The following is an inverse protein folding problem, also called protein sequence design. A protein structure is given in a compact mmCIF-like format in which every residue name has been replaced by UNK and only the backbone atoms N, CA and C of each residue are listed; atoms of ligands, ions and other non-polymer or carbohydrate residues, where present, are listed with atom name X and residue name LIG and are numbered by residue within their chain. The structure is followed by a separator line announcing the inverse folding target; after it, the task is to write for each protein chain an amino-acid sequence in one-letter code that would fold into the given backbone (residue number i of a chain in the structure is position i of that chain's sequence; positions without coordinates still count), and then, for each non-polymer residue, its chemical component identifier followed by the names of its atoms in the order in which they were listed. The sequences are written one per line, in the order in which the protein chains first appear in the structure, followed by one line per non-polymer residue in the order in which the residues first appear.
data_IF_926739076904
#
_entry.id   IF_926739076904
#
_cell.length_a   1.000
_cell.length_b   1.000
_cell.length_c   1.000
_cell.angle_alpha   90.00
_cell.angle_beta   90.00
_cell.angle_gamma   90.00
#
_symmetry.space_group_name_H-M   'P 1'
#
loop_
_entity.id
_entity.type
_entity.pdbx_description
1 polymer ?
#
# COMPACT_ATOMS: atom_id res chain seq x y z
N UNK A 1 33.96 -20.07 0.16
CA UNK A 1 33.57 -19.44 1.45
C UNK A 1 34.31 -19.50 2.61
N UNK A 2 34.82 -18.25 3.18
CA UNK A 2 35.77 -18.16 4.42
C UNK A 2 34.95 -17.80 5.06
N UNK A 3 34.89 -18.98 6.29
CA UNK A 3 34.87 -18.56 8.16
C UNK A 3 35.95 -17.61 8.50
N UNK A 4 35.32 -16.66 9.66
CA UNK A 4 35.52 -15.58 10.00
C UNK A 4 35.35 -15.94 11.73
N UNK A 5 36.73 -15.40 12.59
CA UNK A 5 36.17 -15.50 14.44
C UNK A 5 36.73 -14.26 15.17
N UNK A 6 36.85 -13.22 13.59
CA UNK A 6 37.55 -11.68 14.46
C UNK A 6 36.49 -11.05 14.37
N UNK A 7 35.57 -11.46 15.39
CA UNK A 7 34.20 -10.81 16.13
C UNK A 7 35.19 -9.54 17.08
N UNK A 8 34.68 -8.55 16.31
CA UNK A 8 35.51 -7.79 17.85
C UNK A 8 34.55 -7.02 18.93
N UNK A 9 33.32 -6.54 18.23
CA UNK A 9 32.38 -6.15 18.82
C UNK A 9 31.18 -6.57 18.75
N UNK A 10 30.03 -6.09 20.08
CA UNK A 10 28.66 -6.63 19.21
C UNK A 10 27.72 -4.98 20.04
N UNK A 11 27.16 -3.95 19.67
CA UNK A 11 26.28 -3.48 20.35
C UNK A 11 25.04 -3.11 19.36
N UNK A 12 24.08 -3.50 20.35
CA UNK A 12 22.92 -3.94 19.85
C UNK A 12 22.25 -4.91 18.58
N UNK A 13 22.03 -5.00 17.91
CA UNK A 13 21.92 -5.42 16.36
C UNK A 13 23.09 -5.25 15.44
N UNK A 14 23.88 -4.32 16.33
CA UNK A 14 25.07 -4.31 15.18
C UNK A 14 26.51 -4.91 15.89
N UNK A 15 27.33 -5.40 14.65
CA UNK A 15 28.35 -6.14 14.92
C UNK A 15 29.04 -5.99 14.17
N UNK A 16 30.43 -5.46 14.69
CA UNK A 16 31.91 -5.21 13.74
C UNK A 16 32.75 -6.55 13.70
N UNK A 17 33.76 -7.03 12.45
CA UNK A 17 33.85 -8.08 12.20
C UNK A 17 35.48 -7.71 11.44
N UNK A 18 36.18 -7.73 12.15
CA UNK A 18 37.55 -7.41 11.70
C UNK A 18 38.39 -8.51 10.88
N UNK A 19 39.60 -7.86 9.86
CA UNK A 19 40.46 -8.98 8.93
C UNK A 19 39.14 -9.75 8.02
N UNK A 20 38.34 -8.78 7.40
CA UNK A 20 37.46 -9.42 6.59
C UNK A 20 38.61 -9.55 4.80
N UNK A 21 37.89 -9.95 4.14
CA UNK A 21 38.64 -10.06 2.40
C UNK A 21 37.55 -10.29 1.47
N UNK A 22 36.94 -9.37 1.01
CA UNK A 22 36.44 -9.39 -0.49
C UNK A 22 34.97 -9.57 0.09
N UNK A 23 34.17 -8.89 0.80
CA UNK A 23 33.31 -8.68 1.50
C UNK A 23 32.49 -7.28 0.99
N UNK A 24 31.46 -7.67 0.59
CA UNK A 24 30.52 -6.40 -0.35
C UNK A 24 29.73 -6.21 0.81
N UNK A 25 29.03 -4.34 0.25
CA UNK A 25 28.19 -3.83 0.65
C UNK A 25 26.80 -4.28 0.75
N UNK A 26 26.17 -4.81 1.81
CA UNK A 26 24.50 -5.26 2.14
C UNK A 26 24.11 -7.35 1.38
N UNK A 27 25.64 -7.40 1.55
CA UNK A 27 26.28 -8.90 1.75
C UNK A 27 25.49 -9.56 2.74
N UNK A 28 24.27 -10.82 2.69
CA UNK A 28 24.17 -11.86 3.36
C UNK A 28 24.97 -12.47 4.33
N UNK A 29 24.78 -12.55 5.32
CA UNK A 29 26.10 -13.56 6.18
C UNK A 29 25.43 -14.32 7.13
N UNK A 30 25.83 -15.45 8.03
CA UNK A 30 25.13 -16.00 8.76
C UNK A 30 26.56 -16.70 10.00
N UNK A 31 25.77 -15.94 11.21
CA UNK A 31 26.85 -16.38 12.31
C UNK A 31 26.58 -17.61 12.93
N UNK A 32 27.54 -18.64 12.90
CA UNK A 32 26.96 -19.68 13.82
C UNK A 32 27.05 -19.43 14.94
N UNK A 33 26.37 -19.68 16.06
CA UNK A 33 26.55 -19.95 17.50
C UNK A 33 27.44 -20.95 18.15
N UNK A 34 28.38 -21.14 19.48
CA UNK A 34 28.74 -22.48 19.80
C UNK A 34 27.73 -23.37 20.39
N UNK A 35 26.26 -23.19 20.58
CA UNK A 35 25.20 -24.26 20.44
C UNK A 35 25.17 -24.67 19.11
N UNK A 36 25.70 -24.50 17.50
CA UNK A 36 24.97 -24.71 16.49
C UNK A 36 23.81 -23.99 16.18
N UNK A 37 23.21 -23.26 16.86
CA UNK A 37 22.12 -22.23 16.26
C UNK A 37 23.11 -21.06 15.19
N UNK A 38 22.60 -20.91 13.77
CA UNK A 38 22.81 -19.79 12.85
C UNK A 38 22.03 -18.81 12.66
N UNK A 39 22.32 -17.72 12.57
CA UNK A 39 21.66 -16.49 12.82
C UNK A 39 21.94 -15.26 11.41
N UNK A 40 21.17 -14.89 10.84
CA UNK A 40 21.40 -14.02 9.67
C UNK A 40 21.54 -12.63 10.17
N UNK A 41 22.77 -12.30 9.22
CA UNK A 41 22.71 -10.70 9.67
C UNK A 41 23.31 -9.98 8.08
N UNK A 42 23.11 -9.38 7.65
CA UNK A 42 23.74 -8.40 6.79
C UNK A 42 24.96 -7.02 6.56
N UNK A 43 25.53 -7.19 5.74
CA UNK A 43 26.69 -5.98 5.69
C UNK A 43 26.22 -4.69 5.56
N UNK A 44 26.48 -3.89 6.46
CA UNK A 44 26.00 -2.74 6.31
C UNK A 44 27.10 -1.53 5.74
N UNK A 45 28.25 -1.75 6.09
CA UNK A 45 29.20 -0.74 5.76
C UNK A 45 30.62 -1.72 5.96
N UNK A 46 31.33 -1.39 4.78
CA UNK A 46 32.61 -1.52 4.31
C UNK A 46 33.96 -1.02 4.82
N UNK A 47 34.87 -0.86 5.77
CA UNK A 47 36.10 0.41 6.08
C UNK A 47 36.97 -0.88 5.80
N UNK A 48 37.62 -0.78 4.45
CA UNK A 48 39.16 -1.64 4.45
C UNK A 48 39.08 -3.11 4.66
N UNK A 49 39.35 -3.40 6.08
CA UNK A 49 38.93 -5.06 6.50
C UNK A 49 38.22 -5.40 7.58
N UNK A 50 37.63 -4.16 7.33
CA UNK A 50 36.68 -3.78 8.96
C UNK A 50 35.11 -4.17 7.94
N UNK A 51 33.95 -5.01 8.69
CA UNK A 51 32.66 -4.99 8.31
C UNK A 51 31.92 -4.74 9.22
N UNK A 52 31.27 -3.67 8.93
CA UNK A 52 30.01 -3.77 10.43
C UNK A 52 28.69 -4.37 9.54
N UNK A 53 28.15 -5.82 10.52
CA UNK A 53 27.26 -6.01 9.98
C UNK A 53 25.86 -5.99 10.97
N UNK A 54 24.76 -6.22 10.51
CA UNK A 54 23.55 -6.35 11.19
C UNK A 54 22.60 -7.29 11.05
N UNK A 55 22.09 -7.59 12.60
CA UNK A 55 21.51 -9.00 12.68
C UNK A 55 20.49 -8.84 12.33
N UNK A 56 19.78 -9.65 12.10
CA UNK A 56 18.31 -9.43 11.84
C UNK A 56 17.76 -10.43 13.32
N UNK A 57 17.92 -11.14 13.95
CA UNK A 57 17.95 -11.72 15.08
C UNK A 57 18.55 -10.80 16.49
N UNK A 58 18.42 -11.63 17.70
CA UNK A 58 18.85 -11.00 19.33
C UNK A 58 20.21 -10.94 18.94
N UNK A 59 20.82 -10.05 19.29
CA UNK A 59 22.69 -10.28 19.78
C UNK A 59 22.68 -11.36 20.89
N UNK A 60 21.31 -11.67 21.32
CA UNK A 60 21.77 -12.37 22.73
C UNK A 60 22.18 -13.94 22.90
N UNK A 61 23.43 -13.89 23.87
CA UNK A 61 23.94 -15.41 23.33
C UNK A 61 25.46 -15.16 22.47
N UNK A 62 25.42 -14.13 22.06
CA UNK A 62 26.41 -14.08 20.83
C UNK A 62 28.10 -13.73 21.90
N UNK A 63 29.10 -15.25 21.90
CA UNK A 63 29.76 -14.81 22.14
C UNK A 63 31.37 -14.29 21.54
N UNK A 64 31.83 -13.87 21.61
CA UNK A 64 32.78 -13.09 20.66
C UNK A 64 34.10 -14.33 20.16
N UNK A 65 33.84 -14.68 21.41
CA UNK A 65 35.90 -15.86 20.99
C UNK A 65 35.17 -16.96 20.68
N UNK A 66 33.48 -17.74 20.79
CA UNK A 66 33.78 -18.86 20.10
C UNK A 66 32.39 -18.75 19.03
N UNK A 67 31.82 -17.40 18.43
CA UNK A 67 31.13 -17.86 17.79
C UNK A 67 31.93 -17.38 16.00
N UNK A 68 31.53 -17.91 14.86
CA UNK A 68 31.69 -17.95 13.58
C UNK A 68 30.69 -17.09 13.01
N UNK A 69 31.39 -16.17 11.73
CA UNK A 69 30.97 -15.94 10.65
C UNK A 69 30.90 -15.91 9.52
N UNK A 70 29.73 -16.56 8.57
CA UNK A 70 30.39 -16.77 6.94
C UNK A 70 29.48 -15.92 6.15
N UNK A 71 30.47 -14.56 5.20
CA UNK A 71 29.96 -14.13 4.03
C UNK A 71 29.59 -14.81 2.97
N UNK A 72 28.33 -14.92 2.46
CA UNK A 72 27.62 -15.22 1.44
C UNK A 72 27.69 -15.11 0.24
N UNK A 73 28.44 -13.98 -0.37
CA UNK A 73 28.35 -13.10 -1.23
C UNK A 73 27.42 -12.79 -2.02
N UNK A 74 26.45 -12.78 -1.52
CA UNK A 74 25.41 -12.26 -2.50
C UNK A 74 24.66 -11.49 -1.42
N UNK A 75 23.52 -10.13 -2.00
CA UNK A 75 22.72 -9.95 -1.00
C UNK A 75 21.43 -10.64 -0.81
N UNK A 76 20.90 -10.25 0.33
CA UNK A 76 19.46 -10.70 1.02
C UNK A 76 18.49 -11.16 -0.16
N UNK A 77 17.93 -12.48 -0.88
CA UNK A 77 17.54 -12.70 -1.95
C UNK A 77 15.95 -13.82 -1.45
N UNK A 78 14.63 -13.56 -2.49
CA UNK A 78 13.73 -14.83 -2.43
C UNK A 78 13.41 -15.24 -3.04
N UNK A 79 13.21 -16.29 -3.20
CA UNK A 79 13.04 -17.66 -3.88
C UNK A 79 11.67 -17.36 -4.74
N UNK A 80 11.40 -17.52 -5.68
CA UNK A 80 10.20 -17.12 -6.71
C UNK A 80 9.88 -17.86 -7.24
N UNK A 81 8.26 -18.32 -7.37
CA UNK A 81 7.56 -19.07 -8.02
C UNK A 81 6.70 -18.83 -8.16
N UNK A 82 5.22 -19.10 -9.19
CA UNK A 82 3.75 -19.22 -9.21
C UNK A 82 3.25 -19.92 -8.34
N UNK A 83 4.28 -21.02 -7.66
CA UNK A 83 3.51 -21.48 -6.18
C UNK A 83 3.41 -20.58 -4.74
N UNK A 84 4.16 -19.60 -5.03
CA UNK A 84 3.90 -18.40 -4.01
C UNK A 84 2.50 -17.63 -3.67
N UNK A 85 1.73 -18.07 -5.07
CA UNK A 85 0.06 -17.73 -5.12
C UNK A 85 -0.70 -18.72 -3.81
N UNK A 86 -1.62 -17.76 -3.03
CA UNK A 86 -2.36 -19.33 -1.82
C UNK A 86 -1.23 -18.88 -0.41
N UNK A 87 -0.04 -18.86 -0.34
CA UNK A 87 0.82 -18.96 0.55
C UNK A 87 0.95 -17.71 1.60
N UNK A 88 1.36 -18.13 2.61
CA UNK A 88 1.57 -17.21 3.86
C UNK A 88 2.96 -16.99 4.05
N UNK A 89 3.70 -16.29 4.26
CA UNK A 89 5.64 -15.99 4.22
C UNK A 89 5.25 -15.02 5.63
N UNK A 90 6.57 -15.50 5.97
CA UNK A 90 7.07 -14.06 7.36
C UNK A 90 7.81 -13.08 6.59
N UNK A 91 8.08 -12.22 7.12
CA UNK A 91 8.61 -11.17 6.45
C UNK A 91 10.23 -11.09 5.78
N UNK A 92 11.17 -12.68 5.77
CA UNK A 92 11.88 -12.60 5.55
C UNK A 92 11.53 -14.22 4.41
N UNK A 93 10.64 -13.93 3.87
CA UNK A 93 10.30 -14.74 2.82
C UNK A 93 9.90 -16.59 2.90
N UNK A 94 10.14 -16.76 4.16
CA UNK A 94 10.25 -18.25 4.71
C UNK A 94 8.42 -18.46 5.11
N UNK A 95 7.72 -19.44 4.64
CA UNK A 95 6.68 -20.44 4.45
C UNK A 95 6.38 -20.09 5.79
N UNK A 96 4.77 -19.72 6.48
CA UNK A 96 4.45 -19.81 7.79
C UNK A 96 2.96 -20.58 7.80
N UNK A 97 2.73 -21.14 6.76
CA UNK A 97 1.05 -21.65 6.51
C UNK A 97 1.01 -23.28 6.88
N UNK A 98 2.19 -23.95 7.68
CA UNK A 98 1.99 -25.09 7.54
C UNK A 98 2.66 -25.90 6.36
N UNK A 99 2.23 -25.48 4.69
CA UNK A 99 2.58 -26.04 3.94
C UNK A 99 4.07 -26.70 3.59
N UNK A 100 4.22 -26.82 2.53
CA UNK A 100 5.79 -27.57 1.76
C UNK A 100 6.95 -26.57 1.79
N UNK A 101 8.15 -26.76 1.74
CA UNK A 101 8.61 -25.48 1.28
C UNK A 101 8.64 -25.30 -0.42
N UNK A 102 8.82 -23.92 -0.37
CA UNK A 102 8.90 -23.33 -1.80
C UNK A 102 10.06 -23.88 -2.55
N UNK A 103 9.48 -24.56 -3.70
CA UNK A 103 10.13 -24.43 -4.93
C UNK A 103 10.59 -23.74 -5.33
N UNK A 104 11.44 -22.49 -5.42
CA UNK A 104 12.07 -21.68 -6.17
C UNK A 104 12.09 -22.00 -7.56
N UNK A 105 11.71 -21.56 -8.74
CA UNK A 105 11.96 -21.41 -10.33
C UNK A 105 13.49 -20.81 -10.45
N UNK A 106 13.53 -19.77 -9.14
CA UNK A 106 14.65 -18.72 -9.13
C UNK A 106 14.88 -17.72 -7.69
N UNK A 107 16.17 -17.24 -7.86
CA UNK A 107 16.43 -16.10 -6.77
C UNK A 107 16.67 -15.19 -7.07
N UNK A 108 16.05 -13.78 -6.64
CA UNK A 108 15.82 -12.72 -6.87
C UNK A 108 16.58 -11.53 -5.93
N UNK A 109 17.17 -10.70 -6.30
CA UNK A 109 17.42 -9.82 -4.99
C UNK A 109 16.45 -9.12 -4.58
N UNK A 110 16.15 -8.77 -3.45
CA UNK A 110 15.03 -8.18 -2.71
C UNK A 110 15.07 -6.74 -3.09
N UNK A 111 16.24 -6.26 -2.74
CA UNK A 111 16.45 -4.57 -3.11
C UNK A 111 15.79 -4.20 -4.46
N UNK A 112 15.77 -4.63 -5.77
CA UNK A 112 15.17 -4.65 -7.04
C UNK A 112 16.08 -2.95 -7.70
N UNK A 113 15.38 -2.88 -8.58
CA UNK A 113 15.56 -1.36 -9.34
C UNK A 113 14.40 -0.52 -9.44
N UNK A 114 14.24 0.74 -9.09
CA UNK A 114 13.63 1.48 -9.62
C UNK A 114 13.35 1.62 -11.30
N UNK A 115 11.84 1.04 -11.78
CA UNK A 115 11.99 1.32 -13.16
C UNK A 115 12.46 2.10 -13.93
N UNK A 116 13.09 1.77 -14.89
CA UNK A 116 13.71 2.26 -16.09
C UNK A 116 12.37 3.84 -16.45
N UNK A 117 12.89 4.92 -16.25
CA UNK A 117 11.59 5.99 -16.53
C UNK A 117 11.10 5.93 -18.27
N UNK A 118 12.49 5.32 -19.12
CA UNK A 118 12.46 4.89 -20.42
C UNK A 118 11.80 4.15 -20.86
N UNK A 119 11.79 2.97 -20.35
CA UNK A 119 10.31 1.82 -20.07
C UNK A 119 9.54 1.63 -19.94
N UNK A 120 8.94 2.61 -19.22
CA UNK A 120 7.39 2.89 -18.72
C UNK A 120 6.18 3.15 -19.62
N UNK A 121 5.14 2.25 -19.65
CA UNK A 121 3.87 2.59 -20.33
C UNK A 121 2.77 3.37 -19.34
N UNK A 122 2.34 4.14 -20.14
CA UNK A 122 1.38 4.74 -19.58
C UNK A 122 -0.09 4.15 -18.64
N UNK A 123 -0.26 4.44 -17.66
CA UNK A 123 -1.58 3.94 -17.24
C UNK A 123 -2.88 4.10 -17.40
N UNK A 124 -3.94 3.83 -18.29
CA UNK A 124 -4.91 4.40 -19.21
C UNK A 124 -6.00 3.08 -18.82
N UNK A 125 -5.58 1.70 -18.36
CA UNK A 125 -6.57 1.34 -17.58
C UNK A 125 -7.54 1.23 -16.01
N UNK A 126 -8.65 1.06 -15.97
CA UNK A 126 -9.28 0.81 -14.97
C UNK A 126 -9.43 -0.19 -14.27
N UNK A 127 -8.75 -0.29 -12.82
CA UNK A 127 -8.87 -1.11 -11.74
C UNK A 127 -10.38 -0.75 -10.89
N UNK A 128 -11.07 -2.13 -11.11
CA UNK A 128 -12.25 -1.52 -10.33
C UNK A 128 -11.90 -2.54 -8.94
N UNK A 129 -12.57 -1.59 -7.29
CA UNK A 129 -12.11 -1.91 -6.09
C UNK A 129 -13.16 -2.60 -5.70
N UNK A 130 -14.15 -2.36 -5.83
CA UNK A 130 -15.21 -2.09 -5.57
C UNK A 130 -15.68 -1.63 -4.24
N UNK A 131 -15.49 -0.30 -4.34
CA UNK A 131 -15.71 0.60 -3.31
C UNK A 131 -15.93 1.81 -3.86
N UNK A 132 -17.35 2.38 -4.06
CA UNK A 132 -17.92 3.48 -4.22
C UNK A 132 -16.99 4.46 -4.79
N UNK A 133 -15.88 5.35 -3.78
CA UNK A 133 -15.86 6.55 -3.18
C UNK A 133 -14.31 6.34 -3.90
N UNK A 134 -14.01 5.10 -3.82
CA UNK A 134 -12.42 4.86 -4.81
C UNK A 134 -13.26 4.85 -6.30
N UNK A 135 -13.76 3.94 -6.83
CA UNK A 135 -13.90 3.56 -8.28
C UNK A 135 -14.51 4.89 -8.82
N UNK A 136 -15.65 5.16 -8.10
CA UNK A 136 -16.31 6.70 -8.93
C UNK A 136 -15.79 7.94 -8.59
N UNK A 137 -15.10 7.92 -8.00
CA UNK A 137 -14.61 9.72 -7.38
C UNK A 137 -12.52 9.70 -7.37
N UNK A 138 -12.38 8.83 -7.09
CA UNK A 138 -10.66 8.61 -6.65
C UNK A 138 -10.35 7.35 -7.68
N UNK A 139 -10.52 7.04 -8.92
CA UNK A 139 -9.94 6.01 -9.82
C UNK A 139 -8.71 5.61 -9.57
N UNK A 140 -8.76 4.34 -9.26
CA UNK A 140 -7.56 3.79 -9.65
C UNK A 140 -7.27 3.23 -10.68
N UNK A 141 -6.11 3.40 -11.38
CA UNK A 141 -5.38 3.18 -12.49
C UNK A 141 -5.18 2.37 -12.55
N UNK A 142 -4.46 1.29 -13.60
CA UNK A 142 -3.41 -0.10 -13.78
C UNK A 142 -2.21 0.73 -13.86
N UNK A 143 -1.53 0.01 -13.13
CA UNK A 143 0.14 0.77 -12.93
C UNK A 143 0.48 2.23 -11.92
N UNK A 144 -0.73 2.38 -11.39
CA UNK A 144 -0.75 3.38 -10.29
C UNK A 144 -0.11 3.20 -9.34
N UNK A 145 0.58 4.25 -8.11
CA UNK A 145 0.26 4.59 -6.72
C UNK A 145 -0.35 5.15 -6.49
N UNK A 146 -1.05 4.54 -5.86
CA UNK A 146 -2.07 5.67 -5.16
C UNK A 146 -2.88 4.84 -3.34
N UNK A 147 -1.67 6.09 -2.66
CA UNK A 147 -1.83 5.86 -1.19
C UNK A 147 -3.08 5.94 -0.51
N UNK A 148 -3.14 5.08 0.22
CA UNK A 148 -4.10 5.82 1.94
C UNK A 148 -3.46 6.23 2.79
N UNK A 149 -4.17 7.47 3.10
CA UNK A 149 -3.99 8.23 3.91
C UNK A 149 -4.79 8.10 5.34
N UNK A 150 -4.32 6.60 6.50
CA UNK A 150 -4.82 6.55 7.57
C UNK A 150 -4.77 7.29 8.76
N UNK A 151 -5.03 7.38 9.85
CA UNK A 151 -5.04 7.32 11.27
C UNK A 151 -5.37 6.72 12.32
N UNK A 152 -4.17 6.84 13.75
CA UNK A 152 -4.54 5.79 14.42
C UNK A 152 -5.59 5.51 14.97
N UNK A 153 -6.26 4.44 14.99
CA UNK A 153 -7.63 3.30 15.29
C UNK A 153 -8.53 3.60 14.29
N UNK A 154 -8.14 3.98 12.90
CA UNK A 154 -9.44 4.24 11.84
C UNK A 154 -8.94 2.56 11.08
N UNK A 155 -9.89 2.24 10.35
CA UNK A 155 -10.44 0.75 9.93
C UNK A 155 -9.59 0.53 8.51
N UNK A 156 -8.32 1.13 8.52
CA UNK A 156 -7.78 0.95 7.12
C UNK A 156 -7.67 -0.40 7.37
N UNK A 157 -7.10 -1.51 7.80
CA UNK A 157 -7.00 -2.82 7.95
C UNK A 157 -8.23 -3.53 7.12
N UNK A 158 -9.38 -3.12 7.70
CA UNK A 158 -10.77 -3.44 6.79
C UNK A 158 -10.92 -3.54 5.25
N UNK A 159 -10.68 -1.54 4.84
CA UNK A 159 -10.31 -1.70 3.97
C UNK A 159 -9.40 -2.16 3.06
N UNK A 160 -7.96 -2.17 3.91
CA UNK A 160 -7.05 -3.17 2.43
C UNK A 160 -7.77 -4.58 2.15
N UNK A 161 -8.20 -5.19 3.36
CA UNK A 161 -8.29 -6.72 2.97
C UNK A 161 -9.58 -6.42 2.06
N UNK A 162 -10.73 -5.36 2.39
CA UNK A 162 -11.59 -5.31 1.46
C UNK A 162 -11.40 -5.42 -0.11
N UNK A 163 -10.61 -3.93 -0.52
CA UNK A 163 -10.15 -4.09 -1.55
C UNK A 163 -9.09 -5.23 -2.00
N UNK A 164 -8.36 -6.10 -1.40
CA UNK A 164 -7.58 -7.22 -1.36
C UNK A 164 -8.36 -8.34 -2.05
N UNK A 165 -9.65 -8.60 -1.65
CA UNK A 165 -10.63 -9.61 -2.08
C UNK A 165 -11.32 -9.51 -3.40
N UNK A 166 -11.83 -8.39 -3.44
CA UNK A 166 -12.46 -7.76 -4.71
C UNK A 166 -12.14 -7.17 -5.72
N UNK A 167 -10.96 -6.37 -5.56
CA UNK A 167 -10.11 -6.11 -7.03
C UNK A 167 -9.96 -6.93 -7.77
N UNK A 168 -10.15 -6.44 -9.06
CA UNK A 168 -10.29 -6.71 -10.13
C UNK A 168 -10.12 -6.13 -11.67
N UNK A 169 -9.02 -6.17 -12.34
CA UNK A 169 -9.19 -5.78 -14.19
C UNK A 169 -10.72 -6.18 -14.38
N UNK A 170 -11.67 -5.22 -15.11
CA UNK A 170 -12.71 -5.70 -16.02
C UNK A 170 -12.44 -7.22 -16.95
N UNK A 171 -11.43 -6.62 -18.05
CA UNK A 171 -11.23 -7.40 -19.25
C UNK A 171 -10.24 -8.90 -19.12
N UNK A 172 -9.45 -8.81 -18.30
CA UNK A 172 -8.60 -9.96 -17.83
C UNK A 172 -8.82 -10.40 -16.24
N UNK A 173 -10.11 -10.49 -15.75
CA UNK A 173 -9.64 -10.74 -14.05
C UNK A 173 -9.11 -12.50 -14.23
N UNK A 174 -8.91 -13.11 -15.01
CA UNK A 174 -8.07 -14.68 -14.35
C UNK A 174 -6.54 -14.68 -14.29
N UNK A 175 -6.21 -13.39 -14.59
CA UNK A 175 -4.47 -13.09 -14.85
C UNK A 175 -4.55 -12.20 -13.79
N UNK A 176 -5.21 -12.03 -12.86
CA UNK A 176 -4.76 -10.86 -11.50
C UNK A 176 -4.34 -11.65 -10.15
N UNK A 177 -3.54 -11.03 -9.35
CA UNK A 177 -2.91 -11.41 -8.18
C UNK A 177 -2.96 -10.45 -7.63
N UNK A 178 -2.84 -10.47 -6.21
CA UNK A 178 -2.62 -9.64 -4.94
C UNK A 178 -1.56 -10.27 -4.01
N UNK A 179 -0.54 -9.37 -4.33
CA UNK A 179 0.69 -9.18 -2.94
C UNK A 179 0.26 -8.44 -1.90
N UNK A 180 0.02 -8.90 -1.13
CA UNK A 180 0.04 -8.26 0.65
C UNK A 180 1.15 -8.34 1.71
N UNK A 181 1.42 -7.48 1.55
CA UNK A 181 2.43 -7.12 2.92
C UNK A 181 1.89 -6.70 3.93
N UNK A 182 1.89 -6.49 5.35
CA UNK A 182 1.40 -6.70 6.34
C UNK A 182 2.80 -6.59 7.33
N UNK A 183 2.75 -5.06 7.58
CA UNK A 183 4.22 -5.18 8.11
C UNK A 183 4.54 -4.21 9.68
N UNK A 184 4.95 -4.87 10.45
CA UNK A 184 4.74 -4.17 11.95
C UNK A 184 3.36 -4.32 12.62
N UNK A 185 2.53 -5.12 12.16
CA UNK A 185 0.94 -5.59 12.64
C UNK A 185 1.27 -6.35 13.90
N UNK A 186 0.55 -6.44 14.73
CA UNK A 186 -0.55 -6.81 15.50
C UNK A 186 -0.79 -8.35 15.47
N UNK A 187 -0.47 -9.66 16.06
CA UNK A 187 -1.17 -10.56 15.81
C UNK A 187 -2.21 -10.85 15.50
N UNK A 188 -3.37 -10.63 16.07
CA UNK A 188 -4.46 -10.24 15.84
C UNK A 188 -5.30 -9.81 14.47
N UNK A 189 -4.62 -8.80 14.07
CA UNK A 189 -4.44 -8.07 12.81
C UNK A 189 -3.88 -9.08 11.80
N UNK A 190 -2.99 -9.82 12.03
CA UNK A 190 -2.10 -10.78 10.67
C UNK A 190 -3.46 -12.31 10.39
N UNK A 191 -3.47 -12.30 11.79
CA UNK A 191 -4.86 -13.47 12.03
C UNK A 191 -6.05 -12.88 11.17
N UNK A 192 -6.46 -11.50 11.36
CA UNK A 192 -8.01 -11.52 10.92
C UNK A 192 -7.65 -11.37 8.92
N UNK A 193 -6.23 -10.80 8.68
CA UNK A 193 -5.75 -11.26 7.42
C UNK A 193 -6.26 -12.67 6.51
N UNK A 194 -5.54 -13.91 7.40
CA UNK A 194 -5.51 -14.72 7.10
C UNK A 194 -6.83 -15.59 6.98
N UNK A 195 -7.57 -15.47 7.77
CA UNK A 195 -9.51 -15.93 8.20
C UNK A 195 -9.95 -15.19 6.86
N UNK A 196 -9.68 -13.78 6.76
CA UNK A 196 -10.57 -12.99 6.17
C UNK A 196 -10.33 -13.53 4.61
N UNK A 197 -9.32 -13.83 3.92
CA UNK A 197 -8.42 -14.36 3.00
C UNK A 197 -8.95 -15.90 2.27
N UNK A 198 -8.70 -16.41 3.50
CA UNK A 198 -9.88 -18.29 3.65
C UNK A 198 -10.95 -18.05 3.03
N UNK A 199 -11.57 -17.18 4.49
CA UNK A 199 -12.98 -17.54 4.21
C UNK A 199 -13.91 -16.97 3.05
N UNK A 200 -13.16 -15.69 2.35
CA UNK A 200 -13.91 -15.73 0.73
C UNK A 200 -13.09 -15.85 -0.06
N UNK A 201 -12.14 -17.29 -0.36
CA UNK A 201 -11.16 -17.75 -1.06
C UNK A 201 -10.17 -16.53 -1.98
N UNK A 202 -10.28 -15.97 -1.43
CA UNK A 202 -9.02 -14.11 -1.65
C UNK A 202 -7.75 -14.70 -1.76
N UNK A 203 -7.53 -15.94 -0.48
CA UNK A 203 -6.08 -16.29 -0.60
C UNK A 203 -5.63 -17.17 -1.62
N UNK A 204 -6.23 -17.65 -2.47
CA UNK A 204 -5.58 -18.42 -3.82
C UNK A 204 -5.10 -17.78 -4.77
N UNK A 205 -5.25 -16.07 -4.80
CA UNK A 205 -4.63 -15.34 -5.79
C UNK A 205 -3.75 -14.26 -5.31
N UNK A 206 -3.51 -14.66 -4.04
CA UNK A 206 -2.94 -13.55 -2.96
C UNK A 206 -1.76 -14.00 -2.78
N UNK A 207 -0.33 -13.84 -2.53
CA UNK A 207 0.80 -13.82 -1.76
C UNK A 207 0.42 -13.05 -0.68
N UNK A 208 0.34 -13.72 0.60
CA UNK A 208 0.76 -12.31 2.34
C UNK A 208 1.95 -12.95 2.77
N UNK A 209 2.51 -11.75 2.86
CA UNK A 209 3.99 -11.46 4.23
C UNK A 209 3.37 -10.82 5.08
N UNK A 210 3.78 -11.33 6.10
CA UNK A 210 3.36 -11.23 7.31
C UNK A 210 4.78 -10.76 8.28
N UNK A 211 4.90 -9.62 8.90
CA UNK A 211 5.47 -9.21 9.89
C UNK A 211 4.78 -8.57 11.24
N UNK A 212 5.04 -9.52 12.20
CA UNK A 212 4.43 -8.56 13.66
C UNK A 212 4.85 -7.59 13.95
N UNK A 213 4.87 -7.02 14.89
CA UNK A 213 5.07 -6.02 15.90
C UNK A 213 6.34 -6.32 16.73
N UNK A 214 6.68 -7.83 16.96
CA UNK A 214 7.14 -8.14 17.87
C UNK A 214 8.92 -8.99 17.09
N UNK A 215 8.33 -8.84 16.05
CA UNK A 215 9.60 -8.92 15.29
C UNK A 215 11.11 -8.40 14.92
N UNK A 216 11.82 -8.57 14.52
CA UNK A 216 13.26 -7.67 14.67
C UNK A 216 13.06 -6.72 13.15
N UNK A 217 13.18 -5.48 13.57
CA UNK A 217 13.10 -4.35 12.56
C UNK A 217 13.89 -3.96 11.61
N UNK A 218 14.80 -5.55 11.15
CA UNK A 218 14.98 -5.33 9.87
C UNK A 218 14.79 -6.22 9.11
N UNK A 219 13.94 -7.52 9.39
CA UNK A 219 12.62 -8.07 9.18
C UNK A 219 11.85 -7.04 8.52
N UNK A 220 11.63 -6.35 9.15
CA UNK A 220 10.34 -5.25 8.61
C UNK A 220 10.76 -4.03 7.46
N UNK A 221 11.84 -4.14 7.79
CA UNK A 221 12.43 -3.16 6.62
C UNK A 221 12.36 -4.34 5.47
N UNK A 222 13.03 -5.67 5.12
CA UNK A 222 13.12 -6.87 4.30
C UNK A 222 11.73 -7.07 3.66
N UNK A 223 10.39 -7.10 4.24
CA UNK A 223 9.15 -7.48 4.25
C UNK A 223 8.81 -6.74 2.82
N UNK A 224 8.52 -5.58 2.81
CA UNK A 224 7.99 -5.02 1.43
C UNK A 224 8.78 -4.95 0.49
N UNK A 225 10.01 -5.29 0.47
CA UNK A 225 11.45 -5.80 -0.35
C UNK A 225 10.85 -7.35 -1.22
N UNK A 226 10.39 -7.58 -0.06
CA UNK A 226 10.02 -9.33 -0.34
C UNK A 226 8.86 -8.95 -0.92
N UNK A 227 8.01 -8.79 -0.74
CA UNK A 227 6.56 -8.43 -0.93
C UNK A 227 6.83 -8.09 -2.98
N UNK A 228 7.59 -6.49 -3.27
CA UNK A 228 7.84 -6.46 -4.28
C UNK A 228 8.37 -6.85 -5.20
N UNK A 229 9.46 -8.08 -4.95
CA UNK A 229 10.37 -8.95 -5.39
C UNK A 229 9.25 -10.08 -5.40
N UNK A 230 8.86 -10.76 -5.48
CA UNK A 230 7.40 -11.45 -5.77
C UNK A 230 6.71 -10.82 -6.77
N UNK A 231 6.48 -9.50 -6.54
CA UNK A 231 5.11 -8.82 -7.26
C UNK A 231 6.23 -8.53 -8.60
N UNK A 232 7.01 -7.96 -8.77
CA UNK A 232 7.32 -7.96 -10.49
C UNK A 232 8.24 -9.36 -11.38
N UNK A 233 8.30 -10.54 -10.30
CA UNK A 233 8.37 -11.88 -10.67
C UNK A 233 6.97 -12.52 -11.53
N UNK A 234 6.14 -12.06 -10.91
CA UNK A 234 4.44 -12.21 -11.25
C UNK A 234 4.19 -11.60 -12.47
N UNK A 235 4.32 -9.78 -12.11
CA UNK A 235 3.87 -8.96 -13.28
C UNK A 235 4.82 -9.25 -14.68
N UNK A 236 5.91 -9.42 -14.54
CA UNK A 236 6.99 -9.11 -15.40
C UNK A 236 7.14 -10.51 -16.13
N UNK A 237 7.62 -11.43 -15.43
CA UNK A 237 7.93 -12.79 -15.86
C UNK A 237 6.90 -13.85 -15.82
N UNK A 238 5.94 -13.67 -15.63
CA UNK A 238 4.40 -14.34 -15.66
C UNK A 238 3.24 -13.75 -16.39
N UNK A 239 3.51 -12.50 -16.78
CA UNK A 239 2.12 -11.22 -17.33
C UNK A 239 0.91 -11.61 -16.73
N UNK A 240 1.32 -11.13 -15.12
CA UNK A 240 -0.04 -11.34 -14.29
C UNK A 240 -0.19 -9.56 -14.08
N UNK A 241 -1.31 -9.09 -14.11
CA UNK A 241 -1.83 -7.98 -13.10
C UNK A 241 -1.79 -7.93 -11.82
N UNK A 242 -0.75 -7.80 -11.12
CA UNK A 242 -0.48 -7.60 -10.12
C UNK A 242 -1.01 -6.30 -8.91
N UNK A 243 -1.77 -6.39 -7.88
CA UNK A 243 -1.96 -5.19 -7.06
C UNK A 243 -1.32 -5.38 -6.25
N UNK A 244 -0.20 -4.82 -5.41
CA UNK A 244 0.64 -4.63 -4.06
C UNK A 244 -0.35 -3.88 -3.07
N UNK A 245 -0.17 -4.14 -2.17
CA UNK A 245 -1.06 -3.90 -0.62
C UNK A 245 0.36 -3.36 0.38
N UNK A 246 0.53 -2.50 1.05
CA UNK A 246 1.97 -2.77 1.50
C UNK A 246 0.90 -1.69 2.81
N UNK A 247 0.95 -2.56 4.06
CA UNK A 247 0.33 -1.88 5.50
C UNK A 247 1.49 -2.68 6.41
N UNK A 248 1.86 -1.58 7.33
CA UNK A 248 1.70 -0.31 7.54
C UNK A 248 3.11 0.50 7.03
N UNK A 249 3.18 1.45 6.35
CA UNK A 249 4.37 2.47 5.55
C UNK A 249 4.85 2.89 6.50
N UNK A 250 4.14 3.54 7.60
CA UNK A 250 4.21 4.05 9.28
C UNK A 250 5.57 3.36 10.18
N UNK A 251 5.14 2.22 10.32
CA UNK A 251 5.70 0.95 10.86
C UNK A 251 6.95 0.62 10.14
N UNK A 252 7.27 0.70 8.41
CA UNK A 252 8.11 0.52 8.27
C UNK A 252 9.33 1.60 8.34
N UNK A 253 9.10 2.88 7.92
CA UNK A 253 9.76 4.29 8.51
C UNK A 253 10.38 4.23 9.87
N UNK A 254 9.20 3.84 11.04
CA UNK A 254 9.90 3.50 12.04
C UNK A 254 10.82 2.70 12.30
N UNK A 255 11.04 1.52 11.79
CA UNK A 255 12.03 0.77 11.72
C UNK A 255 13.55 1.26 11.16
N UNK A 256 13.39 1.98 9.81
CA UNK A 256 14.45 2.64 9.37
C UNK A 256 15.14 3.67 10.33
N UNK A 257 13.97 4.05 10.85
CA UNK A 257 14.23 5.33 12.33
C UNK A 257 15.00 4.77 13.72
N UNK A 258 14.64 3.32 13.68
CA UNK A 258 15.46 2.30 14.90
C UNK A 258 16.79 1.98 14.08
N UNK A 259 16.94 1.88 13.19
CA UNK A 259 18.23 1.26 12.68
C UNK A 259 19.36 2.40 12.33
N UNK A 260 18.71 3.47 12.19
CA UNK A 260 19.64 4.51 11.67
C UNK A 260 20.15 5.30 13.00
N UNK A 261 19.19 5.21 13.90
CA UNK A 261 19.63 5.46 15.27
C UNK A 261 20.64 4.49 15.94
N UNK A 262 20.48 3.46 15.78
CA UNK A 262 21.57 2.29 16.12
C UNK A 262 22.72 2.56 15.77
N UNK A 263 22.76 2.91 14.34
CA UNK A 263 24.08 3.50 13.19
C UNK A 263 24.54 4.43 14.17
N UNK A 264 23.63 5.37 14.73
CA UNK A 264 23.96 6.84 15.02
C UNK A 264 24.57 8.01 13.90
N UNK A 265 23.65 7.47 13.07
CA UNK A 265 23.21 8.68 11.88
C UNK A 265 23.23 9.44 12.10
N UNK A 266 23.35 10.88 11.45
CA UNK A 266 22.51 11.98 11.20
C UNK A 266 21.28 12.22 11.46
N UNK A 267 20.31 12.76 12.14
CA UNK A 267 18.87 12.35 12.33
C UNK A 267 18.17 13.54 11.28
N UNK A 268 17.61 13.03 10.41
CA UNK A 268 16.60 14.30 9.60
C UNK A 268 15.21 14.54 10.29
N UNK A 269 14.46 15.34 9.40
CA UNK A 269 13.69 15.79 10.11
C UNK A 269 12.67 15.03 10.81
N UNK A 270 12.14 15.12 12.27
CA UNK A 270 11.08 14.56 13.26
C UNK A 270 12.08 13.01 13.55
N UNK A 271 13.89 12.94 13.06
CA UNK A 271 14.55 11.69 13.79
C UNK A 271 14.25 10.69 12.68
N UNK A 272 14.26 10.51 11.74
CA UNK A 272 14.11 9.81 10.40
C UNK A 272 15.43 10.00 9.65
N UNK A 273 16.04 9.14 9.46
CA UNK A 273 17.23 8.91 8.29
C UNK A 273 16.90 9.86 7.23
N UNK A 274 18.43 11.01 6.85
CA UNK A 274 17.70 11.59 6.09
C UNK A 274 17.38 11.17 4.42
N UNK A 275 17.65 9.48 4.19
CA UNK A 275 17.71 9.44 3.13
C UNK A 275 16.27 8.70 3.10
N UNK A 276 15.30 8.80 3.85
CA UNK A 276 13.68 8.00 3.73
C UNK A 276 12.79 8.34 2.73
N UNK A 277 13.31 9.39 1.78
CA UNK A 277 12.57 10.11 1.12
C UNK A 277 13.19 9.27 -0.74
N UNK A 278 14.25 8.75 -0.87
CA UNK A 278 14.87 8.11 -1.58
C UNK A 278 14.71 6.46 -1.10
N UNK A 279 14.57 6.24 -0.24
CA UNK A 279 14.67 4.62 0.32
C UNK A 279 12.81 4.52 -0.38
N UNK A 280 12.14 5.21 0.24
CA UNK A 280 10.09 5.33 0.15
C UNK A 280 10.24 5.57 -1.85
N UNK A 281 10.75 6.37 -2.41
CA UNK A 281 11.00 6.32 -3.90
C UNK A 281 11.67 5.13 -4.28
N UNK A 282 12.49 4.39 -3.65
CA UNK A 282 13.12 3.56 -4.57
C UNK A 282 12.35 1.49 -4.49
N UNK A 283 11.40 1.86 -3.45
CA UNK A 283 10.47 1.00 -3.13
C UNK A 283 8.72 1.12 -4.06
N UNK A 284 8.86 2.68 -4.19
CA UNK A 284 7.54 2.68 -5.10
C UNK A 284 7.52 2.97 -6.42
N UNK A 285 8.79 3.28 -7.14
CA UNK A 285 9.25 3.68 -8.34
C UNK A 285 9.40 2.14 -8.96
N UNK A 286 9.17 1.03 -8.02
CA UNK A 286 9.22 -0.47 -8.66
C UNK A 286 7.77 -0.32 -9.29
N UNK A 287 6.79 0.25 -8.89
CA UNK A 287 5.46 -0.26 -9.74
C UNK A 287 5.64 0.32 -10.85
N UNK A 288 4.54 0.54 -11.52
CA UNK A 288 3.61 0.55 -13.30
C UNK A 288 4.04 -0.49 -13.87
N UNK A 289 3.43 0.35 -15.22
CA UNK A 289 3.26 -1.09 -16.15
C UNK A 289 4.75 -0.66 -17.15
N UNK A 290 5.77 -1.56 -18.06
CA UNK A 290 6.79 -1.88 -18.65
C UNK A 290 6.14 -2.21 -20.38
N UNK A 291 6.96 -1.17 -21.10
CA UNK A 291 6.80 -1.55 -22.30
C UNK A 291 7.16 -2.91 -22.88
N UNK A 292 6.29 -3.83 -23.99
CA UNK A 292 6.42 -4.62 -24.11
C UNK A 292 6.09 -5.68 -23.05
N UNK A 293 5.63 -5.57 -21.66
CA UNK A 293 5.34 -6.53 -20.89
C UNK A 293 3.51 -6.55 -20.83
N UNK A 294 3.06 -7.41 -20.71
CA UNK A 294 1.28 -7.55 -20.46
C UNK A 294 1.18 -7.16 -19.47
N UNK A 295 1.97 -7.93 -18.11
CA UNK A 295 2.01 -7.78 -16.82
C UNK A 295 1.92 -6.03 -16.19
N UNK A 296 1.34 -5.94 -15.22
CA UNK A 296 1.84 -4.45 -14.39
C UNK A 296 1.84 -4.68 -12.71
N UNK A 297 2.42 -4.04 -12.04
CA UNK A 297 2.42 -3.79 -10.96
C UNK A 297 1.49 -2.38 -10.28
N UNK A 298 0.85 -2.36 -10.15
CA UNK A 298 -0.36 -1.38 -9.12
C UNK A 298 -0.38 -1.75 -8.06
N UNK A 299 -0.12 -0.37 -7.01
CA UNK A 299 0.58 -0.05 -5.76
C UNK A 299 -0.65 0.46 -4.53
N UNK A 300 -1.02 -0.25 -3.73
CA UNK A 300 -1.62 0.97 -2.74
C UNK A 300 -0.70 1.16 -1.40
N UNK A 301 0.05 1.79 -1.05
CA UNK A 301 0.91 2.16 0.00
C UNK A 301 -0.13 2.87 1.09
N UNK A 302 -0.43 1.70 2.45
CA UNK A 302 -1.08 2.06 3.51
C UNK A 302 -0.50 2.82 4.33
N UNK A 303 -0.18 4.27 4.74
CA UNK A 303 -0.08 4.31 6.08
C UNK A 303 -0.90 5.21 7.09
N UNK A 304 -0.68 5.08 8.39
CA UNK A 304 -0.97 5.43 9.43
C UNK A 304 -0.24 6.76 9.58
N UNK A 305 -1.30 8.35 9.86
CA UNK A 305 -0.51 9.54 10.11
C UNK A 305 -0.57 9.73 11.61
N UNK A 306 0.92 9.84 12.05
CA UNK A 306 0.57 10.46 13.71
C UNK A 306 -0.09 11.11 14.06
N UNK A 307 -0.80 11.84 14.89
CA UNK A 307 -1.67 12.84 14.84
C UNK A 307 -2.33 13.46 13.91
N UNK A 308 -3.05 12.34 13.24
CA UNK A 308 -3.77 12.96 12.00
C UNK A 308 -2.92 14.11 10.99
N UNK A 309 -1.69 14.57 11.34
CA UNK A 309 -0.72 14.82 10.73
C UNK A 309 -0.11 14.97 9.66
N UNK A 310 -0.92 15.43 8.13
CA UNK A 310 -0.84 15.56 6.87
C UNK A 310 0.38 16.00 6.47
N UNK A 311 1.41 16.90 7.20
CA UNK A 311 2.63 17.37 7.13
C UNK A 311 3.57 16.50 7.32
N UNK A 312 3.41 15.36 8.56
CA UNK A 312 4.39 14.54 9.02
C UNK A 312 5.23 13.96 7.73
N UNK A 313 6.75 13.64 8.46
CA UNK A 313 7.43 13.48 7.05
C UNK A 313 7.07 12.04 5.99
N UNK A 314 6.61 11.31 6.80
CA UNK A 314 5.76 9.78 5.85
C UNK A 314 4.42 10.14 5.11
N UNK A 315 3.47 10.90 5.20
CA UNK A 315 2.69 11.13 4.22
C UNK A 315 3.24 12.57 3.31
N UNK A 316 3.87 12.94 3.81
CA UNK A 316 4.38 14.32 3.30
C UNK A 316 5.49 13.70 1.87
N UNK A 317 6.22 12.80 1.81
CA UNK A 317 7.06 12.34 1.19
C UNK A 317 6.65 11.19 0.64
N UNK A 318 5.27 10.59 0.94
CA UNK A 318 4.91 9.66 0.19
C UNK A 318 3.70 10.18 -1.18
N UNK A 319 3.07 10.89 -0.63
CA UNK A 319 2.51 12.25 -1.19
C UNK A 319 3.29 12.89 -2.80
N UNK A 320 4.62 13.03 -2.46
CA UNK A 320 5.55 13.32 -3.69
C UNK A 320 5.79 12.58 -4.73
N UNK A 321 6.11 11.20 -3.81
CA UNK A 321 6.54 9.97 -4.72
C UNK A 321 5.33 9.61 -5.55
N UNK A 322 3.90 9.44 -5.42
CA UNK A 322 2.89 8.78 -5.84
C UNK A 322 1.85 9.48 -6.48
N UNK A 323 1.18 9.10 -7.05
CA UNK A 323 0.08 9.88 -7.98
C UNK A 323 -1.50 10.01 -7.21
N UNK A 324 -1.42 10.42 -6.11
CA UNK A 324 -2.60 10.86 -5.58
C UNK A 324 -2.42 10.56 -3.85
N UNK A 325 -3.58 10.44 -3.53
CA UNK A 325 -4.07 9.90 -2.14
C UNK A 325 -5.46 9.89 -1.87
N UNK A 326 -5.48 8.55 -0.86
CA UNK A 326 -7.07 8.31 -0.25
C UNK A 326 -6.81 8.93 1.33
N UNK A 327 -7.75 9.61 1.42
CA UNK A 327 -7.46 10.44 3.21
C UNK A 327 -8.81 9.25 3.54
N UNK A 328 -8.53 8.43 4.63
CA UNK A 328 -9.76 8.64 5.97
C UNK A 328 -10.17 9.51 6.99
N UNK A 329 -11.09 9.68 7.19
CA UNK A 329 -11.79 10.42 8.50
C UNK A 329 -11.94 10.10 9.98
N UNK A 330 -11.97 10.56 10.91
CA UNK A 330 -12.17 10.62 12.25
C UNK A 330 -13.25 10.92 12.38
N UNK A 331 -14.12 12.08 11.74
CA UNK A 331 -15.46 12.39 11.70
C UNK A 331 -16.12 11.59 10.89
N UNK A 332 -16.20 10.74 9.84
CA UNK A 332 -16.79 10.32 9.14
C UNK A 332 -16.84 9.10 10.20
N UNK A 333 -15.81 8.25 10.75
CA UNK A 333 -15.79 7.76 11.18
C UNK A 333 -16.65 7.47 12.81
N UNK A 334 -16.60 8.35 13.46
CA UNK A 334 -17.23 8.98 14.35
C UNK A 334 -18.85 9.10 14.32
N UNK A 335 -19.21 9.07 13.18
CA UNK A 335 -20.45 8.93 12.29
C UNK A 335 -21.29 7.86 12.06
N UNK A 336 -20.15 6.94 12.25
CA UNK A 336 -20.22 5.58 11.42
C UNK A 336 -20.59 5.08 10.10
N UNK A 337 -19.75 6.35 9.59
CA UNK A 337 -19.98 5.79 7.90
C UNK A 337 -18.48 5.21 7.49
N UNK A 338 -18.56 4.12 6.64
CA UNK A 338 -17.78 2.93 6.76
C UNK A 338 -17.65 2.62 5.18
N UNK A 339 -17.02 2.66 4.77
CA UNK A 339 -15.26 2.78 4.90
C UNK A 339 -15.69 4.24 5.10
N UNK A 340 -14.43 5.29 5.58
CA UNK A 340 -14.66 6.75 6.21
C UNK A 340 -13.55 7.43 5.36
N UNK A 341 -13.76 7.15 4.08
CA UNK A 341 -12.82 7.81 2.76
C UNK A 341 -13.73 9.51 2.90
N UNK A 342 -12.86 9.96 3.07
CA UNK A 342 -12.37 11.46 2.78
C UNK A 342 -12.54 11.77 1.41
N UNK A 343 -13.76 12.38 0.96
CA UNK A 343 -13.62 12.39 -0.19
C UNK A 343 -12.89 13.74 -1.22
N UNK A 344 -13.23 15.15 -0.44
CA UNK A 344 -13.17 15.85 -0.65
C UNK A 344 -11.35 16.23 -0.46
N UNK A 345 -10.80 15.83 0.16
CA UNK A 345 -9.21 15.97 0.13
C UNK A 345 -8.66 15.10 -0.46
N UNK A 346 -9.24 13.91 -1.11
CA UNK A 346 -9.07 13.03 -1.60
C UNK A 346 -8.51 13.07 -2.72
N UNK A 347 -7.01 12.67 -3.62
CA UNK A 347 -7.24 12.59 -4.85
C UNK A 347 -6.53 11.71 -5.55
N UNK A 348 -6.69 11.00 -7.31
CA UNK A 348 -6.16 10.20 -7.63
C UNK A 348 -5.73 11.36 -9.42
N UNK A 349 -4.99 11.78 -9.37
CA UNK A 349 -3.85 12.22 -10.51
C UNK A 349 -4.18 11.46 -12.17
N UNK A 350 -4.37 9.85 -11.84
CA UNK A 350 -4.44 9.88 -12.72
C UNK A 350 -6.27 8.74 -13.43
N UNK A 351 -6.98 9.97 -12.34
CA UNK A 351 -8.29 9.27 -12.79
C UNK A 351 -8.91 9.69 -14.27
N UNK A 352 -8.78 10.15 -14.76
CA UNK A 352 -8.81 10.61 -16.11
C UNK A 352 -8.61 9.69 -17.25
N UNK A 353 -7.53 9.38 -17.26
CA UNK A 353 -6.86 8.14 -18.00
C UNK A 353 -7.50 6.54 -17.46
N UNK A 354 -8.30 6.44 -16.84
CA UNK A 354 -9.15 5.05 -16.29
C UNK A 354 -10.44 5.32 -16.59
N UNK A 355 -11.24 6.37 -17.07
CA UNK A 355 -12.61 6.61 -17.11
C UNK A 355 -13.35 6.49 -18.51
N UNK A 356 -13.95 6.76 -18.79
CA UNK A 356 -14.82 6.59 -19.68
C UNK A 356 -15.39 5.91 -20.89
N UNK A 357 -15.86 5.56 -22.02
CA UNK A 357 -16.44 4.77 -23.25
C UNK A 357 -15.19 3.80 -23.49
N UNK A 358 -15.23 2.66 -23.04
CA UNK A 358 -14.17 1.46 -23.59
C UNK A 358 -13.81 1.39 -22.18
N UNK A 359 -13.70 1.65 -21.38
CA UNK A 359 -12.97 1.56 -19.87
C UNK A 359 -13.92 1.15 -18.69
N UNK A 360 -14.93 2.17 -18.70
CA UNK A 360 -15.87 2.03 -17.69
C UNK A 360 -17.38 2.64 -18.40
N UNK A 361 -17.76 3.60 -18.05
CA UNK A 361 -19.15 3.89 -18.93
C UNK A 361 -18.97 5.40 -19.07
N UNK A 362 -19.38 5.83 -20.01
CA UNK A 362 -19.33 6.65 -21.07
C UNK A 362 -19.86 8.78 -19.93
N UNK A 363 -20.69 7.91 -19.38
CA UNK A 363 -21.11 9.16 -18.21
C UNK A 363 -20.44 9.08 -17.18
N UNK A 364 -19.03 8.55 -17.00
CA UNK A 364 -18.73 8.54 -15.32
C UNK A 364 -17.61 9.78 -15.24
N UNK A 365 -17.12 10.07 -16.21
CA UNK A 365 -16.07 11.40 -15.75
C UNK A 365 -17.30 12.80 -15.59
N UNK A 366 -18.50 12.92 -16.12
CA UNK A 366 -19.53 14.26 -15.81
C UNK A 366 -19.82 14.16 -14.59
N UNK A 367 -20.35 12.86 -14.21
CA UNK A 367 -20.88 12.00 -13.12
C UNK A 367 -20.41 12.48 -11.84
N UNK A 368 -19.01 11.80 -11.67
CA UNK A 368 -18.21 12.15 -10.73
C UNK A 368 -17.82 13.73 -10.74
N UNK A 369 -17.68 14.60 -11.83
CA UNK A 369 -17.55 15.89 -11.31
C UNK A 369 -18.49 16.30 -10.30
N UNK A 370 -19.96 16.19 -10.58
CA UNK A 370 -21.02 16.70 -10.52
C UNK A 370 -21.01 16.01 -9.32
N UNK A 371 -21.46 14.94 -8.84
CA UNK A 371 -21.28 14.13 -7.44
C UNK A 371 -20.27 14.96 -6.29
N UNK A 372 -19.02 15.55 -6.75
CA UNK A 372 -17.71 15.96 -5.87
C UNK A 372 -18.48 17.77 -6.10
N UNK A 373 -18.77 18.37 -7.30
CA UNK A 373 -18.93 19.40 -6.58
C UNK A 373 -20.74 19.65 -5.92
N UNK A 374 -21.27 18.96 -5.80
CA UNK A 374 -22.36 18.97 -5.06
C UNK A 374 -22.52 18.53 -3.90
N UNK A 375 -21.15 17.55 -3.81
CA UNK A 375 -21.16 17.08 -2.30
C UNK A 375 -20.34 18.48 -1.47
N UNK A 376 -19.53 19.11 -2.28
CA UNK A 376 -18.79 19.99 -1.68
C UNK A 376 -19.23 21.36 -1.07
N UNK A 377 -20.35 21.46 -2.10
CA UNK A 377 -21.56 22.80 -1.74
C UNK A 377 -22.09 22.07 -0.66
N UNK A 378 -22.04 20.59 -0.35
CA UNK A 378 -23.48 20.38 0.45
C UNK A 378 -22.63 20.57 2.17
N UNK A 379 -21.04 20.48 1.89
CA UNK A 379 -20.46 20.49 3.10
C UNK A 379 -20.10 21.95 3.41
N UNK A 380 -20.69 22.75 2.49
CA UNK A 380 -20.19 24.02 3.27
C UNK A 380 -21.38 24.62 3.38
N UNK A 381 -22.67 24.46 2.94
CA UNK A 381 -23.42 24.36 3.29
C UNK A 381 -24.58 23.84 4.70
N UNK A 382 -23.91 23.12 4.93
CA UNK A 382 -23.58 22.50 6.94
C UNK A 382 -22.44 23.45 7.64
N UNK A 383 -21.48 23.80 7.08
CA UNK A 383 -20.71 24.31 7.82
C UNK A 383 -21.53 26.22 8.26
N UNK A 384 -21.81 26.67 7.46
CA UNK A 384 -22.50 28.08 7.38
C UNK A 384 -24.17 27.50 7.77
N UNK A 385 -24.37 26.46 8.35
CA UNK A 385 -25.52 26.28 8.81
C UNK A 385 -25.78 26.21 10.33
N UNK A 386 -24.11 25.67 10.87
CA UNK A 386 -23.49 25.49 12.20
C UNK A 386 -23.32 27.32 12.72
N UNK A 387 -22.33 27.71 11.83
CA UNK A 387 -22.48 28.93 11.98
C UNK A 387 -23.39 30.30 12.50
N UNK A 388 -24.70 29.70 11.17
CA UNK A 388 -25.34 31.04 11.32
C UNK A 388 -26.75 30.49 11.65
N UNK A 389 -26.81 29.13 11.84
CA UNK A 389 -28.47 28.87 11.61
C UNK A 389 -28.63 28.60 10.38
N UNK A 390 -29.91 27.35 10.56
CA UNK A 390 -30.27 27.04 9.49
C UNK A 390 -31.71 28.03 8.88
N UNK A 391 -31.96 28.80 9.62
CA UNK A 391 -32.93 30.26 8.77
C UNK A 391 -31.97 31.20 7.96
N UNK A 392 -30.59 31.24 8.07
CA UNK A 392 -30.36 31.85 7.23
C UNK A 392 -29.76 31.54 5.90
N UNK A 393 -30.07 30.30 5.44
CA UNK A 393 -29.80 29.58 4.45
C UNK A 393 -30.69 29.78 3.72
N UNK A 394 -30.37 29.59 1.83
CA UNK A 394 -31.44 29.39 1.03
C UNK A 394 -31.49 28.17 1.24
N UNK A 395 -32.98 28.11 0.14
CA UNK A 395 -33.90 26.58 -0.43
C UNK A 395 -32.78 25.99 -0.84
N UNK A 396 -31.76 26.29 -1.88
CA UNK A 396 -30.69 25.68 -2.44
C UNK A 396 -29.69 25.17 -1.87
N UNK A 397 -29.13 25.84 -0.24
CA UNK A 397 -28.18 25.20 0.38
C UNK A 397 -29.05 24.32 1.03
N UNK A 398 -29.89 24.35 1.68
CA UNK A 398 -30.66 23.24 2.41
C UNK A 398 -30.74 21.98 1.71
N UNK A 399 -31.16 21.98 0.40
CA UNK A 399 -31.17 20.88 -0.66
C UNK A 399 -29.43 20.23 -0.70
N UNK A 400 -28.98 21.07 -1.07
CA UNK A 400 -27.25 20.52 -0.72
C UNK A 400 -27.07 19.95 0.30
N UNK A 401 -27.06 20.77 1.52
CA UNK A 401 -26.88 20.18 2.95
C UNK A 401 -27.58 18.63 3.11
N UNK A 402 -28.88 18.53 2.49
CA UNK A 402 -29.43 17.23 2.51
C UNK A 402 -28.64 16.48 1.63
N UNK A 403 -28.33 16.56 0.40
CA UNK A 403 -27.92 16.01 -0.61
C UNK A 403 -25.99 15.25 -0.10
N UNK A 404 -25.21 16.09 0.86
CA UNK A 404 -24.73 16.27 1.65
C UNK A 404 -24.53 14.25 2.48
N UNK A 405 -25.84 14.82 3.35
CA UNK A 405 -26.19 13.84 4.36
C UNK A 405 -26.44 12.44 3.60
N UNK A 406 -27.68 12.46 2.78
CA UNK A 406 -27.40 11.02 1.54
C UNK A 406 -26.14 10.78 0.87
N UNK A 407 -25.45 11.73 0.66
CA UNK A 407 -24.12 11.11 -0.44
C UNK A 407 -23.48 9.65 0.32
N UNK A 408 -23.01 10.76 2.25
CA UNK A 408 -22.31 10.53 2.92
C UNK A 408 -23.06 8.64 3.28
N UNK A 409 -24.11 8.66 3.56
CA UNK A 409 -24.77 7.17 3.93
C UNK A 409 -25.24 6.44 3.30
N UNK A 410 -25.39 6.52 1.93
CA UNK A 410 -25.75 5.81 0.85
C UNK A 410 -24.74 5.70 -0.24
N UNK A 411 -23.41 6.91 -0.37
CA UNK A 411 -22.92 6.21 -1.31
C UNK A 411 -21.13 6.57 -0.87
N UNK A 412 -20.75 6.77 0.60
CA UNK A 412 -19.15 6.83 1.03
C UNK A 412 -19.74 5.61 2.25
N UNK A 413 -20.64 6.09 2.65
CA UNK A 413 -21.08 4.07 3.38
C UNK A 413 -21.51 3.02 2.40
N UNK A 414 -20.56 1.99 2.72
CA UNK A 414 -20.47 0.78 2.67
C UNK A 414 -20.44 -0.74 3.23
N UNK A 415 -21.11 -1.81 2.89
CA UNK A 415 -20.72 -3.02 4.25
C UNK A 415 -19.71 -3.05 3.61
N UNK A 416 -18.57 -3.59 4.82
CA UNK A 416 -17.41 -4.61 4.78
C UNK A 416 -17.53 -5.69 3.34
N UNK A 417 -18.69 -6.53 3.11
CA UNK A 417 -18.72 -7.62 2.72
C UNK A 417 -19.37 -7.14 1.13
N UNK A 418 -19.88 -6.19 0.75
CA UNK A 418 -20.40 -5.11 -0.29
C UNK A 418 -19.38 -4.47 -0.97
N UNK A 419 -19.81 -5.29 -2.47
CA UNK A 419 -18.94 -5.18 -3.50
C UNK A 419 -19.55 -4.33 -4.73
N UNK A 420 -19.20 -3.48 -5.18
CA UNK A 420 -20.20 -2.74 -6.19
C UNK A 420 -19.21 -2.42 -7.02
N UNK A 421 -20.29 -2.91 -8.29
CA UNK A 421 -19.61 -2.71 -9.76
C UNK A 421 -19.42 -1.45 -9.94
N UNK A 422 -18.55 -0.61 -10.89
CA UNK A 422 -18.36 0.44 -11.65
C UNK A 422 -20.23 1.01 -11.84
N UNK A 423 -20.76 0.22 -12.94
CA UNK A 423 -22.47 0.26 -12.98
C UNK A 423 -23.49 0.99 -11.47
N UNK A 424 -23.63 -0.28 -10.70
CA UNK A 424 -23.53 0.03 -9.47
C UNK A 424 -23.41 1.58 -8.57
N UNK A 425 -22.16 1.81 -8.91
CA UNK A 425 -21.81 2.81 -8.74
C UNK A 425 -22.01 4.39 -9.33
N UNK A 426 -22.09 3.96 -10.12
CA UNK A 426 -22.81 5.57 -11.04
C UNK A 426 -24.17 5.55 -11.16
N UNK A 427 -24.58 4.32 -11.21
CA UNK A 427 -26.55 4.48 -11.07
C UNK A 427 -26.72 5.18 -9.66
N UNK A 428 -26.12 4.80 -8.61
CA UNK A 428 -26.38 5.46 -7.11
C UNK A 428 -25.95 6.72 -7.20
N UNK A 429 -24.87 7.32 -8.12
CA UNK A 429 -24.57 8.73 -8.40
C UNK A 429 -25.66 9.51 -8.64
N UNK A 430 -26.69 8.44 -9.79
CA UNK A 430 -27.50 9.40 -10.70
C UNK A 430 -29.09 9.43 -9.93
N UNK A 431 -28.70 8.64 -9.15
CA UNK A 431 -30.13 8.41 -8.03
C UNK A 431 -30.03 9.38 -7.12
N UNK A 432 -28.76 10.05 -6.14
CA UNK A 432 -28.32 11.03 -5.33
C UNK A 432 -28.43 12.04 -6.38
N UNK A 433 -28.29 12.48 -7.65
CA UNK A 433 -28.34 13.61 -8.23
C UNK A 433 -30.02 13.49 -8.82
N UNK A 434 -30.35 12.95 -8.97
CA UNK A 434 -32.22 13.27 -8.56
C UNK A 434 -32.86 14.17 -7.82
N UNK A 435 -31.94 14.23 -6.52
CA UNK A 435 -32.49 15.13 -5.45
C UNK A 435 -32.31 17.03 -5.99
N UNK A 436 -31.42 17.49 -6.30
CA UNK A 436 -31.05 18.39 -7.32
C UNK A 436 -32.15 18.59 -8.64
N UNK A 437 -32.27 19.99 -8.49
CA UNK A 437 -33.16 20.24 -9.66
C UNK A 437 -31.89 20.47 -11.22
N UNK A 438 -32.64 20.25 -12.35
CA UNK A 438 -31.47 19.82 -13.41
C UNK A 438 -30.87 21.24 -13.95
N UNK A 439 -31.49 22.33 -13.16
CA UNK A 439 -30.34 23.63 -13.50
C UNK A 439 -29.29 23.70 -13.01
N UNK A 440 -29.53 22.41 -11.70
CA UNK A 440 -27.79 22.71 -10.83
C UNK A 440 -27.07 22.16 -11.44
N UNK A 441 -27.42 20.52 -12.47
CA UNK A 441 -26.47 19.51 -12.67
C UNK A 441 -25.80 20.04 -14.20
N UNK A 442 -24.90 21.37 -13.76
CA UNK A 442 -24.02 22.17 -14.66
C UNK A 442 -22.71 21.37 -15.36
N UNK A 443 -22.37 20.92 -14.65
CA UNK A 443 -21.08 19.72 -15.26
C UNK A 443 -21.79 18.73 -16.15
N UNK A 444 -22.76 17.92 -16.30
CA UNK A 444 -23.33 17.29 -17.51
C UNK A 444 -23.94 17.71 -18.64
N UNK A 445 -23.49 17.30 -19.75
CA UNK A 445 -24.64 17.84 -20.92
C UNK A 445 -25.47 17.56 -21.21
N UNK A 446 -26.63 18.43 -21.61
CA UNK A 446 -27.97 17.52 -21.53
C UNK A 446 -28.59 16.62 -22.43
N UNK A 447 -27.39 15.82 -23.13
CA UNK A 447 -28.18 14.42 -23.94
C UNK A 447 -27.57 13.79 -23.08
N UNK A 448 -26.58 13.70 -21.71
CA UNK A 448 -26.16 13.02 -20.59
C UNK A 448 -27.33 12.89 -19.64
N UNK A 449 -28.13 14.04 -19.52
CA UNK A 449 -28.80 14.25 -18.36
C UNK A 449 -30.13 13.26 -20.13
N UNK A 450 -30.79 13.66 -20.78
CA UNK A 450 -31.93 12.98 -21.78
C UNK A 450 -31.64 11.33 -21.04
N UNK A 451 -30.17 10.95 -21.02
CA UNK A 451 -30.13 9.56 -20.90
C UNK A 451 -30.16 8.87 -19.85
N UNK A 452 -29.65 9.59 -18.66
CA UNK A 452 -29.75 8.80 -17.67
C UNK A 452 -30.63 9.63 -16.19
N UNK A 453 -30.68 10.44 -16.46
CA UNK A 453 -32.07 11.26 -15.98
C UNK A 453 -33.43 11.72 -16.89
N UNK A 454 -34.03 10.97 -17.48
CA UNK A 454 -35.29 11.39 -17.63
C UNK A 454 -36.09 11.96 -17.05
N UNK A 455 -36.60 12.91 -17.50
CA UNK A 455 -38.14 13.51 -17.20
C UNK A 455 -39.17 12.82 -16.71
N UNK A 456 -39.76 12.34 -15.88
CA UNK A 456 -40.73 11.70 -16.08
C UNK A 456 -41.91 12.78 -16.49
N UNK A 457 -42.64 11.85 -17.77
CA UNK A 457 -43.80 12.49 -17.74
C UNK A 457 -45.18 12.70 -17.08
#
# INVERSE_FOLDING_TARGET
MKEYRTIHEVSGPLMVVENVEGVTYDELAEIQLRSGEVRRCKVLEVNGDRAVVQLFDSSAGINLRDAKIRFLGHPLQLGVSVDMLGRVFNGMGEPIDGGPALLADKYMDINGLPMNPAARDYPNEFIQTGISTIDGLNTLVRGQKLPIFSGSGLPHANLAAQIARQAKVLDDSSNFAVVFAAIGITFEESEFFVREFQRTGAIERTVLFTNLANDPAVERIATPRMALTAAEYLAFEKDMHVLVILTDITNYAEALREVSAAKKEVPGRRGYPGYLYTDLASMYERAGRKLGCKGSITMIPILTMPEDDKTHPIPDLTGYITEGQIILSRDLYRKNILPPVDVLPSLSRLKDKGVGAGKTREDHAPTMNQLFAAYASGKEAKELMTILGEAALSPTDLLYAKFADEFEKRYVSQGFDENRTIEQTLDLGWELLRMLPRSELKRIKPEMLNKYLPVKE
#
